data_IF_580733079530
#
_entry.id   IF_580733079530
#
_cell.length_a   1.000
_cell.length_b   1.000
_cell.length_c   1.000
_cell.angle_alpha   90.00
_cell.angle_beta   90.00
_cell.angle_gamma   90.00
#
_symmetry.space_group_name_H-M   'P 1'
#
loop_
_entity.id
_entity.type
_entity.pdbx_description
1 polymer ?
#
# COMPACT_ATOMS: atom_id res chain seq x y z
N UNK A 1 1.69 -8.48 6.54
CA UNK A 1 1.51 -10.02 7.61
C UNK A 1 0.87 -10.68 6.43
N UNK A 2 -0.08 -10.18 5.09
CA UNK A 2 -0.72 -10.75 4.38
C UNK A 2 0.44 -11.60 3.60
N UNK A 3 1.29 -10.58 2.85
CA UNK A 3 2.30 -11.21 2.32
C UNK A 3 3.34 -12.26 2.64
N UNK A 4 3.53 -12.27 4.19
CA UNK A 4 4.48 -13.04 4.54
C UNK A 4 3.74 -14.31 5.01
N UNK A 5 2.73 -14.70 4.81
CA UNK A 5 1.43 -15.87 4.98
C UNK A 5 1.82 -16.30 3.68
N UNK A 6 1.52 -15.55 2.75
CA UNK A 6 1.84 -16.02 1.32
C UNK A 6 2.96 -16.67 0.97
N UNK A 7 3.65 -15.97 1.15
CA UNK A 7 5.58 -16.37 0.84
C UNK A 7 5.44 -17.95 2.03
N UNK A 8 5.10 -17.84 3.25
CA UNK A 8 5.24 -19.08 4.41
C UNK A 8 4.32 -20.50 3.52
N UNK A 9 3.27 -20.01 3.04
CA UNK A 9 2.20 -20.96 2.01
C UNK A 9 2.83 -21.39 0.61
N UNK A 10 3.35 -20.38 -0.04
CA UNK A 10 4.11 -21.06 -0.70
C UNK A 10 4.94 -22.02 -0.88
N UNK A 11 6.16 -21.63 0.53
CA UNK A 11 7.19 -22.80 1.07
C UNK A 11 6.79 -24.58 1.39
N UNK A 12 5.25 -24.42 1.62
CA UNK A 12 4.64 -25.55 2.13
C UNK A 12 3.85 -25.98 0.79
N UNK A 13 3.35 -25.78 0.19
CA UNK A 13 2.88 -25.83 -1.15
C UNK A 13 3.85 -26.90 -1.89
N UNK A 14 3.28 -27.86 -2.62
CA UNK A 14 3.39 -29.28 -3.32
C UNK A 14 2.40 -29.28 -4.28
N UNK A 15 1.92 -28.40 -4.63
CA UNK A 15 0.52 -28.99 -5.30
C UNK A 15 0.98 -28.54 -7.43
N UNK A 16 -0.04 -28.49 -8.07
CA UNK A 16 0.21 -28.05 -9.25
C UNK A 16 0.82 -26.76 -9.97
N UNK A 17 1.76 -26.94 -11.34
CA UNK A 17 2.65 -25.86 -11.34
C UNK A 17 1.95 -24.47 -11.40
N UNK A 18 0.81 -24.70 -12.05
CA UNK A 18 -0.45 -23.77 -11.99
C UNK A 18 -1.02 -22.67 -10.95
N UNK A 19 -1.04 -23.26 -9.99
CA UNK A 19 -1.44 -22.32 -8.63
C UNK A 19 -0.27 -22.16 -8.22
N UNK A 20 0.71 -22.53 -8.24
CA UNK A 20 2.61 -21.88 -7.55
C UNK A 20 2.17 -20.54 -8.43
N UNK A 21 2.49 -20.51 -9.97
CA UNK A 21 2.16 -19.60 -10.48
C UNK A 21 1.35 -18.45 -10.23
N UNK A 22 0.23 -18.82 -10.05
CA UNK A 22 -0.76 -17.70 -10.00
C UNK A 22 -0.12 -17.33 -8.30
N UNK A 23 0.04 -17.69 -7.44
CA UNK A 23 0.32 -17.33 -6.03
C UNK A 23 1.79 -16.50 -6.35
N UNK A 24 2.75 -16.89 -7.58
CA UNK A 24 3.95 -15.88 -7.51
C UNK A 24 3.80 -14.89 -8.34
N UNK A 25 3.05 -15.21 -9.06
CA UNK A 25 2.76 -13.57 -10.08
C UNK A 25 1.78 -12.87 -8.90
N UNK A 26 0.71 -13.40 -8.26
CA UNK A 26 -0.06 -12.31 -7.21
C UNK A 26 1.35 -11.49 -6.40
N UNK A 27 2.21 -12.49 -5.51
CA UNK A 27 3.28 -11.73 -4.55
C UNK A 27 4.26 -11.12 -5.34
N UNK A 28 4.78 -11.11 -6.53
CA UNK A 28 5.24 -10.10 -7.58
C UNK A 28 4.71 -8.90 -7.94
N UNK A 29 3.06 -9.17 -8.63
CA UNK A 29 2.56 -7.66 -8.60
C UNK A 29 2.50 -7.11 -7.09
N UNK A 30 2.35 -7.61 -6.08
CA UNK A 30 2.25 -6.80 -4.61
C UNK A 30 3.48 -6.19 -4.51
N UNK A 31 4.77 -7.11 -4.78
CA UNK A 31 6.53 -6.77 -4.25
C UNK A 31 6.46 -5.19 -5.35
N UNK A 32 5.33 -5.42 -6.71
CA UNK A 32 6.06 -3.71 -7.53
C UNK A 32 4.93 -3.06 -7.45
N UNK A 33 4.16 -3.04 -7.11
CA UNK A 33 3.41 -2.16 -6.53
C UNK A 33 3.75 -1.58 -5.41
N UNK A 34 4.51 -2.39 -4.05
CA UNK A 34 5.47 -1.67 -3.17
C UNK A 34 6.48 -0.80 -3.36
N UNK A 35 7.29 -0.77 -4.48
CA UNK A 35 8.69 -0.57 -5.12
C UNK A 35 7.92 0.78 -5.87
N UNK A 36 7.14 0.49 -6.88
CA UNK A 36 6.13 2.13 -7.09
C UNK A 36 5.98 2.91 -6.06
N UNK A 37 5.69 2.38 -4.91
CA UNK A 37 4.84 3.00 -3.71
C UNK A 37 6.43 3.85 -3.04
N UNK A 38 7.05 3.36 -2.84
CA UNK A 38 8.36 3.53 -1.96
C UNK A 38 8.78 4.90 -3.13
N UNK A 39 9.42 4.34 -4.38
CA UNK A 39 9.51 5.64 -5.50
C UNK A 39 8.80 6.71 -5.49
N UNK A 40 7.79 6.19 -5.83
CA UNK A 40 6.65 7.87 -5.21
C UNK A 40 6.89 8.76 -3.65
N UNK A 41 7.03 7.71 -3.18
CA UNK A 41 7.70 8.90 -1.42
C UNK A 41 8.87 9.27 -1.48
N UNK A 42 9.74 8.40 -2.45
CA UNK A 42 10.83 9.47 -2.56
C UNK A 42 10.68 10.72 -3.02
N UNK A 43 10.25 10.53 -4.21
CA UNK A 43 10.23 12.14 -5.47
C UNK A 43 9.17 13.31 -3.81
N UNK A 44 8.33 12.63 -3.26
CA UNK A 44 7.87 13.64 -2.46
C UNK A 44 8.51 14.00 -1.58
N UNK A 45 9.41 13.55 -0.75
CA UNK A 45 10.37 13.68 0.04
C UNK A 45 11.52 14.44 0.07
N UNK A 46 11.67 14.56 -1.65
CA UNK A 46 12.68 15.66 -2.39
C UNK A 46 11.92 16.86 -2.26
N UNK A 47 10.35 16.96 -2.88
CA UNK A 47 9.97 18.47 -2.55
C UNK A 47 9.41 19.20 -1.47
N UNK A 48 10.14 18.42 0.16
CA UNK A 48 9.86 18.78 1.86
C UNK A 48 10.79 20.16 1.76
N UNK A 49 10.33 21.03 2.17
CA UNK A 49 11.43 22.15 2.12
C UNK A 49 12.12 22.53 3.77
N UNK A 50 11.69 21.65 4.68
CA UNK A 50 12.16 21.14 5.89
C UNK A 50 13.02 20.61 6.22
N UNK A 51 14.19 20.33 6.59
CA UNK A 51 15.16 19.32 6.74
C UNK A 51 15.28 18.52 7.57
N UNK A 52 14.49 18.79 9.03
CA UNK A 52 14.38 17.52 9.79
C UNK A 52 12.99 17.05 9.82
N UNK A 53 12.34 17.47 8.49
CA UNK A 53 11.21 16.36 8.37
C UNK A 53 11.73 15.64 7.25
N UNK A 54 12.14 15.97 6.51
CA UNK A 54 13.44 15.40 5.30
C UNK A 54 13.96 13.99 5.39
N UNK A 55 14.59 14.21 6.96
CA UNK A 55 15.54 13.18 7.40
C UNK A 55 14.73 12.11 7.95
N UNK A 56 13.68 12.73 8.55
CA UNK A 56 12.66 11.82 9.27
C UNK A 56 11.64 10.86 8.37
N UNK A 57 11.54 11.20 7.40
CA UNK A 57 10.27 10.41 6.18
C UNK A 57 11.45 10.28 5.50
N UNK A 58 12.99 10.15 4.97
CA UNK A 58 13.50 9.51 4.32
C UNK A 58 14.77 8.38 5.20
N UNK A 59 14.42 8.54 6.75
CA UNK A 59 14.49 7.17 7.36
C UNK A 59 13.82 5.97 7.05
N UNK A 60 12.55 6.64 7.41
CA UNK A 60 11.45 5.39 7.09
C UNK A 60 11.42 5.31 5.61
N UNK A 61 11.70 5.76 4.85
CA UNK A 61 11.82 5.16 3.35
C UNK A 61 12.57 4.20 3.38
N UNK A 62 14.15 4.62 3.89
CA UNK A 62 14.92 3.45 3.74
C UNK A 62 14.67 2.37 4.64
N UNK A 63 13.42 2.32 5.99
CA UNK A 63 13.48 0.99 6.45
C UNK A 63 12.68 0.29 5.01
N UNK A 64 11.39 0.88 4.82
CA UNK A 64 10.55 0.14 4.05
C UNK A 64 11.33 -0.36 3.16
N UNK A 65 12.22 -0.07 2.11
CA UNK A 65 13.11 -0.25 1.15
C UNK A 65 14.18 -1.81 1.40
N UNK A 66 14.38 -1.46 2.93
CA UNK A 66 14.87 -3.11 3.43
C UNK A 66 13.71 -4.06 3.76
N UNK A 67 13.02 -3.22 4.12
CA UNK A 67 11.86 -4.89 4.10
C UNK A 67 11.68 -4.71 3.44
N UNK A 68 11.03 -4.21 2.15
CA UNK A 68 10.76 -4.98 0.57
C UNK A 68 11.50 -5.94 0.39
N UNK A 69 13.06 -5.63 0.35
CA UNK A 69 14.24 -6.17 -0.10
C UNK A 69 14.46 -7.73 0.80
N UNK A 70 14.31 -8.01 1.83
CA UNK A 70 13.47 -9.27 2.98
C UNK A 70 13.06 -9.67 2.04
N UNK A 71 11.63 -8.88 2.16
CA UNK A 71 10.46 -9.50 1.42
C UNK A 71 10.90 -10.74 0.49
N UNK A 72 11.69 -9.81 -0.72
CA UNK A 72 12.04 -10.44 -1.59
C UNK A 72 13.16 -11.55 -1.87
N UNK A 73 13.61 -11.84 -0.66
CA UNK A 73 14.81 -12.20 -0.46
C UNK A 73 14.13 -13.81 0.04
N UNK A 74 13.21 -13.68 0.85
CA UNK A 74 12.17 -14.91 1.68
C UNK A 74 11.18 -15.13 0.49
N UNK A 75 10.50 -14.59 -0.34
CA UNK A 75 10.13 -15.32 -1.78
C UNK A 75 11.24 -16.03 -2.69
N UNK A 76 12.23 -15.34 -2.57
CA UNK A 76 13.02 -16.40 -3.40
C UNK A 76 13.46 -17.77 -2.89
N UNK A 77 13.61 -17.95 -1.20
CA UNK A 77 13.82 -18.93 -0.50
C UNK A 77 13.02 -20.35 -0.77
N UNK A 78 11.69 -19.20 -0.42
CA UNK A 78 10.36 -19.70 -0.76
C UNK A 78 9.91 -20.75 -1.81
N UNK A 79 10.21 -20.03 -2.89
CA UNK A 79 10.61 -20.76 -4.20
C UNK A 79 11.23 -21.96 -4.52
N UNK A 80 12.71 -21.72 -3.80
CA UNK A 80 13.84 -23.14 -3.66
C UNK A 80 13.00 -23.90 -2.81
N UNK A 81 12.64 -23.72 -1.51
CA UNK A 81 11.97 -24.62 -0.85
C UNK A 81 10.49 -25.62 -1.67
N UNK A 82 10.00 -24.86 -2.31
CA UNK A 82 8.70 -25.46 -3.15
C UNK A 82 9.60 -26.39 -4.29
N UNK A 83 10.46 -25.92 -5.13
CA UNK A 83 10.99 -26.89 -6.22
C UNK A 83 11.91 -28.26 -5.54
N UNK A 84 12.26 -28.25 -4.49
CA UNK A 84 12.96 -29.35 -3.79
C UNK A 84 12.01 -29.96 -3.15
N UNK A 85 10.87 -30.17 -2.64
CA UNK A 85 9.77 -30.62 -2.34
C UNK A 85 9.21 -31.23 -3.36
N UNK A 86 9.10 -31.06 -4.80
CA UNK A 86 8.21 -31.20 -5.66
C UNK A 86 9.30 -32.09 -6.19
N UNK A 87 10.35 -31.94 -6.59
CA UNK A 87 11.70 -32.84 -6.74
C UNK A 87 11.50 -34.01 -5.58
N UNK A 88 11.72 -33.93 -4.27
CA UNK A 88 11.38 -34.87 -3.30
C UNK A 88 10.18 -36.28 -3.44
N UNK A 89 8.73 -35.31 -4.08
CA UNK A 89 7.68 -35.97 -4.20
C UNK A 89 7.59 -36.90 -5.16
N UNK A 90 8.16 -36.38 -6.43
CA UNK A 90 8.44 -36.94 -7.44
C UNK A 90 9.09 -37.94 -7.57
N UNK A 91 10.63 -38.58 -6.98
CA UNK A 91 11.25 -39.14 -6.75
C UNK A 91 10.90 -40.43 -5.66
N UNK A 92 9.67 -39.60 -4.52
CA UNK A 92 9.12 -40.84 -3.92
C UNK A 92 8.10 -41.25 -4.76
N UNK A 93 7.42 -41.04 -5.44
CA UNK A 93 6.31 -41.48 -6.21
C UNK A 93 7.06 -42.88 -7.16
N UNK A 94 7.97 -42.22 -8.04
CA UNK A 94 8.91 -43.28 -8.93
C UNK A 94 9.87 -44.30 -8.24
N UNK A 95 9.99 -44.33 -7.27
CA UNK A 95 10.43 -45.09 -6.07
C UNK A 95 9.52 -46.32 -6.09
N UNK A 96 7.87 -45.68 -5.96
CA UNK A 96 6.86 -46.38 -5.22
C UNK A 96 6.68 -47.30 -6.62
N UNK A 97 6.59 -46.90 -7.84
CA UNK A 97 6.21 -47.12 -9.39
C UNK A 97 6.93 -48.35 -9.36
N UNK A 98 8.59 -47.91 -9.37
CA UNK A 98 9.77 -48.63 -9.49
C UNK A 98 9.80 -50.16 -8.45
N UNK A 99 9.18 -50.16 -7.28
CA UNK A 99 8.70 -51.14 -6.53
C UNK A 99 7.86 -52.43 -6.67
N UNK A 100 6.68 -51.73 -7.83
CA UNK A 100 5.69 -52.71 -8.52
C UNK A 100 6.25 -54.10 -9.52
N UNK A 101 7.67 -54.73 -9.26
CA UNK A 101 8.23 -55.66 -10.19
C UNK A 101 7.09 -57.23 -9.71
N UNK A 102 6.20 -56.95 -10.17
CA UNK A 102 5.09 -57.96 -10.28
C UNK A 102 5.28 -59.23 -11.63
N UNK A 103 5.12 -60.17 -10.41
CA UNK A 103 5.19 -61.80 -11.03
C UNK A 103 4.58 -62.33 -13.23
N UNK A 104 4.80 -63.38 -13.73
CA UNK A 104 4.16 -63.33 -14.65
C UNK A 104 3.14 -64.15 -14.78
N UNK A 105 3.22 -64.83 -13.03
CA UNK A 105 1.33 -65.09 -12.94
C UNK A 105 0.27 -63.83 -12.83
N UNK A 106 0.83 -62.95 -12.62
CA UNK A 106 0.28 -61.74 -12.27
C UNK A 106 -0.29 -60.75 -13.45
N UNK A 107 0.44 -60.58 -14.48
CA UNK A 107 -0.29 -60.78 -15.62
C UNK A 107 -1.17 -61.31 -16.53
N UNK A 108 -1.18 -62.46 -16.11
CA UNK A 108 -1.90 -63.51 -16.96
C UNK A 108 -3.53 -63.50 -16.00
N UNK A 109 -3.34 -63.21 -15.21
CA UNK A 109 -4.97 -62.88 -13.65
C UNK A 109 -5.23 -61.12 -14.87
N UNK A 110 -4.18 -60.16 -15.10
CA UNK A 110 -4.57 -59.08 -14.85
C UNK A 110 -5.59 -59.32 -16.71
N UNK A 111 -4.90 -60.09 -17.88
CA UNK A 111 -5.82 -59.79 -18.75
C UNK A 111 -6.79 -60.37 -19.29
N UNK A 112 -7.44 -61.38 -18.36
CA UNK A 112 -8.24 -61.84 -18.27
C UNK A 112 -9.51 -60.89 -17.39
N UNK A 113 -9.24 -60.30 -16.38
CA UNK A 113 -9.94 -59.13 -15.62
C UNK A 113 -9.93 -57.75 -16.73
N UNK A 114 -8.81 -57.82 -17.41
CA UNK A 114 -9.33 -56.66 -18.11
C UNK A 114 -10.42 -56.54 -19.34
N UNK A 115 -10.72 -57.76 -20.10
CA UNK A 115 -12.28 -57.83 -20.80
C UNK A 115 -13.51 -57.34 -19.98
N UNK A 116 -13.76 -57.93 -18.73
CA UNK A 116 -14.94 -57.31 -17.78
C UNK A 116 -14.50 -56.08 -17.62
N UNK A 117 -13.12 -55.70 -17.22
CA UNK A 117 -12.82 -54.41 -16.93
C UNK A 117 -12.65 -53.53 -17.69
N UNK A 118 -12.77 -53.48 -18.98
CA UNK A 118 -13.19 -52.22 -20.15
C UNK A 118 -14.47 -52.11 -20.16
N UNK A 119 -15.65 -52.81 -20.07
CA UNK A 119 -16.95 -52.37 -20.15
C UNK A 119 -17.27 -51.82 -18.12
N UNK A 120 -17.06 -52.48 -17.33
CA UNK A 120 -17.10 -51.92 -16.17
C UNK A 120 -16.35 -50.55 -16.39
N UNK A 121 -15.18 -50.15 -17.14
CA UNK A 121 -14.39 -48.91 -16.96
C UNK A 121 -15.36 -48.01 -17.90
N UNK A 122 -15.86 -48.97 -19.24
CA UNK A 122 -17.00 -47.50 -19.80
C UNK A 122 -18.06 -47.29 -19.06
N UNK A 123 -18.32 -48.55 -18.17
CA UNK A 123 -19.79 -47.62 -17.43
C UNK A 123 -19.10 -46.40 -16.57
N UNK A 124 -17.98 -46.92 -15.41
CA UNK A 124 -17.22 -45.79 -14.87
C UNK A 124 -17.06 -44.69 -15.51
N UNK A 125 -16.40 -44.49 -16.39
CA UNK A 125 -16.16 -43.24 -17.52
C UNK A 125 -17.69 -42.41 -17.42
N UNK A 126 -18.73 -42.68 -17.61
CA UNK A 126 -20.07 -42.55 -18.03
C UNK A 126 -20.11 -41.94 -16.73
N UNK A 127 -20.19 -42.66 -15.57
CA UNK A 127 -20.57 -42.32 -14.26
C UNK A 127 -20.06 -41.11 -13.64
N UNK A 128 -18.24 -41.21 -14.02
CA UNK A 128 -17.41 -39.87 -13.80
C UNK A 128 -17.79 -38.68 -14.95
N UNK A 129 -18.10 -39.21 -15.98
CA UNK A 129 -18.62 -37.82 -16.13
C UNK A 129 -19.78 -37.38 -15.99
N UNK A 130 -20.65 -38.17 -15.66
CA UNK A 130 -22.19 -37.51 -14.89
C UNK A 130 -21.78 -36.55 -13.95
N UNK A 131 -21.05 -37.74 -12.53
CA UNK A 131 -20.01 -36.62 -11.45
C UNK A 131 -19.67 -35.13 -12.08
N UNK A 132 -19.09 -35.34 -13.11
CA UNK A 132 -17.75 -34.47 -13.41
C UNK A 132 -19.61 -33.14 -13.93
N UNK A 133 -20.03 -33.18 -14.69
CA UNK A 133 -21.55 -32.12 -15.25
C UNK A 133 -22.29 -32.32 -14.27
N UNK A 134 -22.28 -32.82 -12.93
CA UNK A 134 -22.66 -32.46 -11.27
C UNK A 134 -21.60 -31.52 -10.73
N UNK A 135 -20.68 -31.96 -10.97
CA UNK A 135 -19.76 -30.77 -10.04
C UNK A 135 -19.11 -29.76 -10.68
N UNK A 136 -19.07 -29.79 -12.50
CA UNK A 136 -19.00 -28.57 -13.06
C UNK A 136 -20.25 -27.82 -12.87
N UNK A 137 -21.47 -28.12 -12.70
CA UNK A 137 -22.82 -27.22 -12.37
C UNK A 137 -22.85 -26.65 -11.29
N UNK A 138 -22.43 -26.84 -10.14
CA UNK A 138 -22.01 -26.59 -8.58
C UNK A 138 -20.57 -25.43 -8.25
N UNK A 139 -19.32 -26.16 -9.42
CA UNK A 139 -18.64 -25.18 -9.77
C UNK A 139 -19.21 -23.70 -10.63
N UNK A 140 -20.03 -24.03 -11.45
CA UNK A 140 -20.51 -22.56 -12.03
C UNK A 140 -21.55 -21.71 -11.46
N UNK A 141 -22.38 -22.08 -10.45
CA UNK A 141 -22.94 -21.36 -9.30
C UNK A 141 -22.12 -21.13 -8.34
N UNK A 142 -20.96 -21.74 -8.13
CA UNK A 142 -19.99 -20.48 -7.40
C UNK A 142 -19.08 -19.88 -8.30
N UNK A 143 -18.95 -20.33 -9.57
CA UNK A 143 -18.04 -19.17 -10.09
C UNK A 143 -19.25 -17.70 -10.26
N UNK A 144 -20.60 -17.62 -10.66
CA UNK A 144 -21.71 -16.78 -10.58
C UNK A 144 -21.79 -15.85 -9.18
N UNK A 145 -21.90 -16.67 -7.56
CA UNK A 145 -21.79 -16.45 -7.07
C UNK A 145 -20.60 -15.20 -6.48
N UNK A 146 -19.22 -15.80 -7.19
CA UNK A 146 -17.94 -15.01 -7.22
C UNK A 146 -17.88 -13.85 -7.59
N UNK A 147 -18.34 -13.75 -9.35
CA UNK A 147 -18.98 -12.59 -10.06
C UNK A 147 -19.59 -11.72 -8.92
N UNK A 148 -20.74 -12.25 -8.53
CA UNK A 148 -21.79 -10.90 -7.46
C UNK A 148 -20.64 -10.10 -6.60
N UNK A 149 -19.73 -11.26 -6.21
CA UNK A 149 -19.14 -10.63 -4.99
C UNK A 149 -17.71 -9.58 -5.38
N UNK A 150 -17.37 -10.12 -6.68
CA UNK A 150 -16.45 -9.20 -7.52
C UNK A 150 -17.12 -8.09 -7.33
N UNK A 151 -18.39 -7.90 -8.42
CA UNK A 151 -18.95 -6.62 -8.77
C UNK A 151 -19.01 -5.74 -7.29
N UNK A 152 -19.70 -6.32 -6.28
CA UNK A 152 -19.96 -5.61 -5.12
C UNK A 152 -18.63 -5.49 -4.27
N UNK A 153 -17.67 -5.54 -4.50
CA UNK A 153 -16.48 -5.45 -3.96
C UNK A 153 -15.50 -4.36 -4.90
N UNK A 154 -15.93 -3.67 -6.34
CA UNK A 154 -15.75 -2.75 -7.10
C UNK A 154 -16.63 -2.13 -6.85
N UNK A 155 -17.76 -1.79 -6.54
CA UNK A 155 -18.80 -1.02 -6.18
C UNK A 155 -18.30 -0.24 -4.80
N UNK A 156 -17.65 -1.01 -4.02
CA UNK A 156 -17.73 -0.70 -2.35
C UNK A 156 -16.06 0.01 -2.76
N UNK A 157 -15.28 -0.46 -3.72
CA UNK A 157 -13.92 0.02 -3.78
C UNK A 157 -14.20 1.45 -4.67
N UNK A 158 -15.21 1.64 -5.34
CA UNK A 158 -15.99 2.91 -6.32
C UNK A 158 -16.37 4.13 -5.56
N UNK A 159 -17.22 3.10 -4.67
CA UNK A 159 -17.63 4.76 -2.95
C UNK A 159 -16.52 4.55 -2.25
N UNK A 160 -15.53 3.96 -1.69
CA UNK A 160 -14.28 4.62 -1.32
C UNK A 160 -13.38 5.44 -1.66
N UNK A 161 -13.39 5.21 -3.08
CA UNK A 161 -12.52 6.17 -3.93
C UNK A 161 -12.90 7.49 -3.83
N UNK A 162 -14.58 7.27 -4.31
CA UNK A 162 -15.24 8.72 -4.47
C UNK A 162 -15.18 9.33 -2.79
N UNK A 163 -15.17 8.92 -1.66
CA UNK A 163 -15.10 8.95 -0.44
C UNK A 163 -13.30 9.72 -0.44
N UNK A 164 -12.28 9.50 -0.79
CA UNK A 164 -11.09 9.72 -0.54
C UNK A 164 -11.06 10.51 -1.37
N UNK A 165 -11.29 11.51 -3.03
CA UNK A 165 -11.84 12.43 -3.39
C UNK A 165 -12.29 13.12 -3.03
N UNK A 166 -13.28 12.97 -1.75
CA UNK A 166 -14.27 14.45 -1.20
C UNK A 166 -13.18 14.33 -0.08
N UNK A 167 -12.65 13.59 0.85
CA UNK A 167 -11.78 14.17 1.94
C UNK A 167 -10.11 14.88 1.42
N UNK A 168 -9.80 14.67 0.01
CA UNK A 168 -9.07 15.83 -0.37
C UNK A 168 -9.42 16.88 -0.55
N UNK A 169 -10.96 17.02 -1.19
CA UNK A 169 -11.08 18.47 -1.30
C UNK A 169 -11.18 18.94 -0.07
N UNK A 170 -11.90 18.51 1.09
CA UNK A 170 -11.65 18.70 2.22
C UNK A 170 -10.75 19.37 3.32
N UNK A 171 -9.89 18.43 2.75
CA UNK A 171 -8.27 18.54 2.99
C UNK A 171 -7.69 20.23 2.24
N UNK A 172 -7.88 20.18 1.63
CA UNK A 172 -7.34 20.99 0.44
C UNK A 172 -8.27 22.58 0.77
N UNK A 173 -9.64 22.25 1.16
CA UNK A 173 -10.56 23.67 1.79
C UNK A 173 -9.53 24.38 3.23
N UNK A 174 -9.62 22.95 3.96
CA UNK A 174 -9.46 23.34 5.13
C UNK A 174 -7.49 24.32 5.45
N UNK A 175 -6.83 23.40 4.52
CA UNK A 175 -5.63 24.33 4.18
C UNK A 175 -5.70 25.63 3.70
N UNK A 176 -6.69 25.93 2.90
CA UNK A 176 -6.79 27.41 2.18
C UNK A 176 -7.40 28.29 3.19
N UNK A 177 -8.45 27.45 3.96
CA UNK A 177 -8.89 28.35 5.20
C UNK A 177 -7.84 28.76 5.98
N UNK A 178 -6.88 28.06 6.85
CA UNK A 178 -5.50 28.12 7.29
C UNK A 178 -4.92 29.40 6.96
N UNK A 179 -4.52 29.27 5.48
CA UNK A 179 -3.84 30.36 4.59
C UNK A 179 -4.85 31.42 4.49
N UNK A 180 -5.46 31.55 4.51
CA UNK A 180 -6.01 32.36 4.56
C UNK A 180 -6.38 33.26 6.24
N UNK A 181 -6.46 32.58 6.85
CA UNK A 181 -6.44 33.17 8.43
C UNK A 181 -4.88 33.91 8.94
N UNK A 182 -3.82 33.05 8.25
CA UNK A 182 -2.51 33.32 8.48
C UNK A 182 -1.84 35.05 7.37
N UNK A 183 -2.84 34.91 6.44
CA UNK A 183 -2.66 36.32 6.12
C UNK A 183 -3.04 37.26 6.69
N UNK A 184 -4.53 37.25 7.06
CA UNK A 184 -5.45 38.04 7.65
C UNK A 184 -4.85 38.44 9.06
N UNK A 185 -3.64 37.76 9.77
CA UNK A 185 -2.81 37.67 11.36
C UNK A 185 -1.30 38.76 10.16
N UNK A 186 -1.15 38.16 9.57
CA UNK A 186 0.01 39.43 9.34
C UNK A 186 -0.90 40.42 8.46
N UNK A 187 -1.36 40.73 7.98
CA UNK A 187 -2.07 41.96 7.59
C UNK A 187 -2.12 43.07 9.01
N UNK A 188 -3.03 42.46 9.86
CA UNK A 188 -3.50 43.17 11.04
C UNK A 188 -2.20 43.68 11.97
N UNK A 189 -1.11 42.49 12.03
CA UNK A 189 -0.03 43.07 12.30
C UNK A 189 0.98 44.01 11.90
N UNK A 190 0.66 44.38 10.28
CA UNK A 190 1.40 45.48 9.45
C UNK A 190 0.30 46.67 9.71
N UNK A 191 -0.76 46.42 10.10
CA UNK A 191 -1.84 47.16 10.36
C UNK A 191 -1.55 48.32 11.90
N UNK A 192 -1.06 47.67 12.80
CA UNK A 192 -0.85 47.87 13.89
C UNK A 192 0.32 48.23 14.22
N UNK A 193 1.31 47.89 13.79
CA UNK A 193 2.96 48.68 13.01
C UNK A 193 2.39 49.56 12.54
N UNK A 194 1.65 49.68 11.54
CA UNK A 194 1.50 51.29 10.56
C UNK A 194 0.88 52.35 12.08
N UNK A 195 0.27 51.63 12.30
CA UNK A 195 -0.85 52.52 13.18
C UNK A 195 0.14 53.51 14.14
N UNK A 196 0.66 52.75 14.91
CA UNK A 196 1.82 52.51 16.03
C UNK A 196 3.00 53.53 15.53
N UNK A 197 3.67 53.34 14.81
CA UNK A 197 4.29 54.56 13.82
C UNK A 197 3.66 55.39 13.19
N UNK A 198 2.15 55.78 12.60
CA UNK A 198 2.02 57.08 12.74
C UNK A 198 1.88 58.05 13.85
N UNK A 199 0.89 57.77 14.86
CA UNK A 199 0.90 57.70 16.40
C UNK A 199 2.26 58.49 16.65
N UNK A 200 3.29 57.50 16.65
CA UNK A 200 4.77 58.06 17.23
C UNK A 200 5.22 58.91 16.68
N UNK A 201 5.14 59.36 14.88
CA UNK A 201 5.21 60.52 14.44
C UNK A 201 4.56 61.64 14.46
N UNK A 202 3.23 61.53 14.89
CA UNK A 202 3.03 62.86 15.44
C UNK A 202 2.71 63.43 16.36
N UNK A 203 2.62 62.02 17.96
CA UNK A 203 3.60 62.20 18.91
C UNK A 203 4.92 63.27 19.03
N UNK A 204 5.58 62.68 18.04
CA UNK A 204 7.04 63.11 17.67
C UNK A 204 7.17 64.72 17.50
N UNK A 205 5.95 65.11 16.15
CA UNK A 205 5.82 66.45 15.85
C UNK A 205 5.50 67.37 16.59
N UNK A 206 4.26 66.51 17.13
CA UNK A 206 3.57 67.46 18.72
C UNK A 206 4.86 67.71 20.02
N UNK A 207 5.67 67.14 20.04
CA UNK A 207 6.55 67.14 21.44
C UNK A 207 7.74 68.24 20.51
N UNK A 208 8.63 68.29 19.11
CA UNK A 208 9.11 68.84 18.47
C UNK A 208 8.54 70.25 18.02
N UNK A 209 7.19 70.47 18.53
CA UNK A 209 6.48 72.03 18.54
C UNK A 209 6.72 72.11 19.94
N UNK A 210 6.16 71.54 20.86
CA UNK A 210 5.95 71.84 22.27
C UNK A 210 7.29 72.23 22.87
N UNK A 211 8.10 71.19 23.16
CA UNK A 211 9.47 71.45 23.65
C UNK A 211 10.20 72.30 23.51
N UNK A 212 9.44 72.93 22.26
CA UNK A 212 10.78 74.42 21.10
C UNK A 212 9.81 75.51 21.80
N UNK A 213 8.69 75.62 22.33
CA UNK A 213 7.95 76.78 22.64
C UNK A 213 7.27 76.55 23.43
N UNK A 214 6.78 76.89 25.12
CA UNK A 214 7.40 78.18 25.48
C UNK A 214 8.39 78.23 26.81
N UNK A 215 8.26 76.95 27.55
CA UNK A 215 8.85 76.61 28.87
C UNK A 215 10.17 77.21 29.17
N UNK A 216 11.43 76.94 28.56
CA UNK A 216 12.66 76.98 28.78
C UNK A 216 12.74 78.90 28.31
N UNK A 217 12.24 79.22 27.20
CA UNK A 217 12.39 80.75 26.82
C UNK A 217 11.76 81.17 27.98
N UNK A 218 10.69 80.90 28.76
CA UNK A 218 10.15 81.80 29.72
C UNK A 218 10.49 81.46 31.20
N UNK A 219 11.71 80.43 31.20
CA UNK A 219 12.26 80.42 31.98
C UNK A 219 13.43 80.89 32.31
N UNK A 220 14.28 81.14 31.16
CA UNK A 220 15.77 81.88 30.66
C UNK A 220 15.48 83.27 30.14
N UNK A 221 14.15 83.60 30.12
CA UNK A 221 13.98 85.44 30.40
C UNK A 221 14.09 85.65 31.89
N UNK A 222 13.36 85.21 32.42
CA UNK A 222 13.01 85.18 34.11
C UNK A 222 14.42 85.28 34.91
N UNK A 223 14.95 84.27 34.76
CA UNK A 223 16.76 84.00 35.38
C UNK A 223 17.67 85.40 34.29
N UNK A 224 17.26 85.66 33.40
CA UNK A 224 18.03 87.06 33.01
C UNK A 224 17.56 88.47 33.52
N UNK A 225 16.58 88.58 34.03
CA UNK A 225 16.11 89.85 34.73
C UNK A 225 15.89 90.04 36.15
N UNK A 226 16.56 88.95 36.71
CA UNK A 226 16.92 88.72 38.32
C UNK A 226 18.07 89.00 38.29
#
# INVERSE_FOLDING_TARGET
DELEVDIALLGKFSGPRDEQRRLSDSIREQQRTAERLIERLQLVVEDYDVEQQQIKIQARVQEQEQRAKQQQRSFRSALLKYRGNVEALAKKERELLLSGAATPAELRRRKARTGNAALNAASDVTTALQETVSMMNEEIDKSVSNIMAMEDSSEKLRKTKAQYIAMDDILKLSKNLIRTLEQADVLDRWLMLAGLVLFSLVAFNILRKRVWIPGLYTLFRILRYL
#
